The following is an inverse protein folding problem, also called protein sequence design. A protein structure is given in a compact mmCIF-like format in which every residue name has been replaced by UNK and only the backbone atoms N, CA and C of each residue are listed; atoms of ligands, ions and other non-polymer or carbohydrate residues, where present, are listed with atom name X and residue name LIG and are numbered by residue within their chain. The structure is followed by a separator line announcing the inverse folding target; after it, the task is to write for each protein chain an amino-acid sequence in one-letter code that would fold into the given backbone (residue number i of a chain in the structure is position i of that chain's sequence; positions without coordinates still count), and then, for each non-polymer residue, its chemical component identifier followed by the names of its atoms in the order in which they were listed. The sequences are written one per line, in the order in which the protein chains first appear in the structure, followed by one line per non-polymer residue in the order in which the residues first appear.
data_IF_400701802596
#
_entry.id   IF_400701802596
#
_cell.length_a   1.000
_cell.length_b   1.000
_cell.length_c   1.000
_cell.angle_alpha   90.00
_cell.angle_beta   90.00
_cell.angle_gamma   90.00
#
_symmetry.space_group_name_H-M   'P 1'
#
loop_
_entity.id
_entity.type
_entity.pdbx_description
1 polymer ?
#
# COMPACT_ATOMS: atom_id res chain seq x y z
N UNK A 1 16.90 -24.38 -0.94
CA UNK A 1 16.61 -22.82 -1.56
C UNK A 1 15.86 -22.38 -0.06
N UNK A 2 16.62 -20.98 -0.02
CA UNK A 2 16.10 -20.75 1.19
C UNK A 2 14.67 -19.77 1.24
N UNK A 3 13.71 -19.93 1.86
CA UNK A 3 12.48 -19.54 2.34
C UNK A 3 12.64 -18.03 1.44
N UNK A 4 11.49 -17.06 0.86
CA UNK A 4 11.80 -15.67 0.71
C UNK A 4 11.73 -15.01 2.38
N UNK A 5 12.44 -13.71 2.38
CA UNK A 5 12.48 -12.88 2.74
C UNK A 5 11.37 -12.35 3.44
N UNK A 6 10.39 -12.04 4.67
CA UNK A 6 8.78 -11.17 4.65
C UNK A 6 9.03 -9.88 4.32
N UNK A 7 8.08 -9.31 3.55
CA UNK A 7 8.47 -7.89 3.55
C UNK A 7 8.16 -7.16 4.95
N UNK A 8 7.38 -7.12 6.10
CA UNK A 8 7.26 -6.99 7.21
C UNK A 8 6.93 -7.68 7.94
N UNK A 9 6.56 -7.35 9.64
CA UNK A 9 5.72 -8.34 10.22
C UNK A 9 4.42 -7.52 10.20
N UNK A 10 3.39 -8.07 10.57
CA UNK A 10 2.02 -7.93 10.53
C UNK A 10 2.04 -6.40 11.82
N UNK A 11 2.88 -6.87 12.80
CA UNK A 11 2.64 -5.64 13.78
C UNK A 11 3.19 -4.22 13.43
N UNK A 12 4.28 -4.41 12.25
CA UNK A 12 5.10 -3.32 11.37
C UNK A 12 3.62 -2.66 11.17
N UNK A 13 2.53 -2.72 10.72
CA UNK A 13 1.48 -2.05 10.37
C UNK A 13 0.18 -1.68 11.20
N UNK A 14 0.40 -0.36 11.89
CA UNK A 14 -1.17 -0.30 12.83
C UNK A 14 -2.48 -0.64 12.27
N UNK A 15 -3.02 -1.70 13.41
CA UNK A 15 -4.31 -2.10 13.13
C UNK A 15 -5.06 -0.41 12.68
N UNK A 16 -5.86 -1.03 11.40
CA UNK A 16 -6.74 -0.20 11.25
C UNK A 16 -5.74 1.15 10.39
N UNK A 17 -4.57 1.03 10.23
CA UNK A 17 -3.20 1.92 9.77
C UNK A 17 -2.71 1.75 8.56
N UNK A 18 -1.82 2.09 8.15
CA UNK A 18 -0.84 1.97 7.09
C UNK A 18 0.69 2.10 7.36
N UNK A 19 1.13 1.38 6.47
CA UNK A 19 2.79 1.62 6.40
C UNK A 19 3.03 1.27 5.19
N UNK A 20 4.07 1.92 5.02
CA UNK A 20 5.71 1.54 3.41
C UNK A 20 6.61 0.94 4.05
N UNK A 21 6.60 0.18 2.53
CA UNK A 21 7.50 -0.88 3.08
C UNK A 21 8.31 -0.35 1.39
N UNK A 22 9.80 -1.32 1.09
CA UNK A 22 10.22 -1.05 -0.20
C UNK A 22 11.25 -2.30 -0.32
N UNK A 23 11.58 -2.70 -1.60
CA UNK A 23 12.80 -3.98 -1.64
C UNK A 23 13.43 -3.35 -2.85
N UNK A 24 14.07 -3.90 -2.93
CA UNK A 24 15.45 -3.61 -4.28
C UNK A 24 15.18 -4.63 -5.16
N UNK A 25 14.99 -3.87 -6.37
CA UNK A 25 14.65 -4.34 -7.30
C UNK A 25 16.20 -4.26 -8.23
N UNK A 26 16.08 -4.45 -9.61
CA UNK A 26 17.27 -5.04 -10.21
C UNK A 26 18.31 -3.63 -10.31
N UNK A 27 17.21 -2.49 -10.54
CA UNK A 27 17.58 -1.19 -11.65
C UNK A 27 16.93 -0.06 -10.39
N UNK A 28 16.22 -0.98 -9.68
CA UNK A 28 15.55 0.29 -8.85
C UNK A 28 14.51 -0.13 -7.81
N UNK A 29 14.60 0.65 -6.53
CA UNK A 29 14.15 0.50 -5.39
C UNK A 29 12.26 0.45 -5.67
N UNK A 30 11.87 -0.61 -5.42
CA UNK A 30 10.51 -1.00 -5.48
C UNK A 30 9.49 -0.81 -4.23
N UNK A 31 8.25 0.03 -4.72
CA UNK A 31 7.98 1.01 -2.65
C UNK A 31 6.37 0.02 -3.08
N UNK A 32 6.20 -0.18 -2.14
CA UNK A 32 4.64 -0.53 -1.73
C UNK A 32 3.87 -0.02 -0.31
N UNK A 33 2.77 0.19 -0.47
CA UNK A 33 1.50 0.42 0.93
C UNK A 33 1.26 -0.50 1.16
N UNK A 34 1.09 -0.36 2.42
CA UNK A 34 -0.09 -1.94 3.04
C UNK A 34 -0.67 -1.37 3.95
N UNK A 35 -2.05 -2.13 3.46
CA UNK A 35 -3.40 -0.66 4.38
C UNK A 35 -3.84 -2.43 5.81
N UNK A 36 -3.85 -2.16 6.90
CA UNK A 36 -3.91 -3.19 7.78
C UNK A 36 -5.54 -3.06 8.67
N UNK A 37 -6.47 -4.05 8.64
CA UNK A 37 -7.68 -4.15 8.89
C UNK A 37 -7.58 -4.99 9.90
N UNK A 38 -7.52 -5.18 11.26
CA UNK A 38 -7.29 -6.67 11.82
C UNK A 38 -6.38 -7.68 11.18
N UNK A 39 -6.78 -8.73 10.72
CA UNK A 39 -5.85 -9.56 10.65
C UNK A 39 -5.42 -9.55 8.90
N UNK A 40 -6.65 -8.74 8.37
CA UNK A 40 -6.37 -8.95 6.69
C UNK A 40 -5.28 -7.36 6.62
N UNK A 41 -4.63 -7.57 5.25
CA UNK A 41 -3.78 -6.48 4.75
C UNK A 41 -4.03 -6.47 3.40
N UNK A 42 -4.06 -5.32 2.52
CA UNK A 42 -3.90 -5.06 1.47
C UNK A 42 -2.76 -4.10 0.87
N UNK A 43 -2.08 -4.94 -0.38
CA UNK A 43 -0.84 -4.07 -0.63
C UNK A 43 -1.15 -3.96 -1.99
N UNK A 44 -0.17 -3.10 -2.04
CA UNK A 44 -0.33 -1.91 -3.58
C UNK A 44 0.58 -1.13 -3.89
N UNK A 45 1.48 -1.56 -5.03
CA UNK A 45 2.49 -0.57 -5.62
C UNK A 45 2.45 0.72 -4.75
N UNK A 46 2.97 1.85 -4.19
CA UNK A 46 3.00 2.92 -3.67
C UNK A 46 3.53 3.85 -4.99
N UNK A 47 2.33 3.73 -5.57
CA UNK A 47 2.47 4.80 -7.09
C UNK A 47 0.96 5.42 -7.51
N UNK A 48 1.41 6.82 -7.94
CA UNK A 48 -0.23 7.24 -7.91
C UNK A 48 -0.36 6.90 -9.87
N UNK A 49 -1.42 6.57 -9.79
CA UNK A 49 -1.72 6.03 -11.33
C UNK A 49 -1.76 7.33 -12.49
N UNK A 50 -2.05 8.66 -11.59
CA UNK A 50 -2.28 9.80 -12.43
C UNK A 50 -0.89 10.48 -12.80
N UNK A 51 0.20 10.69 -11.21
CA UNK A 51 1.34 11.01 -11.30
C UNK A 51 2.31 10.00 -11.60
N UNK A 52 2.40 8.89 -11.12
CA UNK A 52 4.12 7.94 -10.86
C UNK A 52 4.40 8.04 -9.92
N UNK A 53 3.99 9.03 -8.93
CA UNK A 53 4.88 9.74 -7.65
C UNK A 53 4.30 8.43 -6.37
N UNK A 54 5.00 8.28 -5.22
CA UNK A 54 4.61 7.98 -4.09
C UNK A 54 3.19 8.82 -3.94
N UNK A 55 2.38 8.09 -2.95
CA UNK A 55 1.45 8.31 -2.21
C UNK A 55 1.45 9.32 -1.45
N UNK A 56 3.06 9.04 -0.28
CA UNK A 56 2.66 9.22 0.89
C UNK A 56 3.68 10.52 1.10
N UNK A 57 3.01 11.44 1.21
CA UNK A 57 3.73 12.75 1.83
C UNK A 57 4.52 13.13 2.87
N UNK A 58 3.89 12.15 3.84
CA UNK A 58 4.41 11.57 5.63
C UNK A 58 4.58 10.41 5.19
N UNK A 59 6.08 9.96 5.67
CA UNK A 59 6.29 8.51 5.11
C UNK A 59 5.22 7.34 6.17
N UNK A 60 4.63 6.73 5.32
CA UNK A 60 4.14 5.81 6.07
C UNK A 60 2.52 5.85 6.20
N UNK A 61 2.01 7.01 5.78
CA UNK A 61 0.78 7.95 6.02
C UNK A 61 -0.38 7.71 4.73
N UNK A 62 -1.24 6.81 4.30
CA UNK A 62 -1.43 6.42 2.85
C UNK A 62 -2.79 6.78 3.36
N UNK A 63 -3.64 6.94 4.42
CA UNK A 63 -5.02 7.05 4.90
C UNK A 63 -5.65 8.05 4.51
N UNK A 64 -6.71 8.69 4.32
CA UNK A 64 -7.69 9.94 4.76
C UNK A 64 -7.80 10.02 5.92
N UNK A 65 -8.47 11.06 5.98
CA UNK A 65 -8.36 11.59 7.86
C UNK A 65 -9.17 10.54 8.54
N UNK A 66 -10.84 10.24 7.75
CA UNK A 66 -11.43 9.39 8.18
C UNK A 66 -11.13 7.76 8.16
N UNK A 67 -10.16 7.55 7.95
CA UNK A 67 -9.60 5.94 7.82
C UNK A 67 -10.38 5.19 7.01
N UNK A 68 -10.91 5.63 6.20
CA UNK A 68 -12.19 4.65 5.22
C UNK A 68 -11.35 5.05 3.56
N UNK A 69 -10.63 5.75 3.37
CA UNK A 69 -10.06 5.35 1.66
C UNK A 69 -8.50 6.08 1.92
N UNK A 70 -7.87 5.37 0.93
CA UNK A 70 -6.49 5.52 0.85
C UNK A 70 -6.53 6.82 -0.06
N UNK A 71 -5.45 7.79 0.34
CA UNK A 71 -5.40 8.81 -0.52
C UNK A 71 -4.02 9.48 -0.75
N UNK A 72 -3.64 10.03 -1.71
CA UNK A 72 -2.29 10.93 -2.59
C UNK A 72 -2.31 11.91 -2.13
N UNK A 73 -0.89 12.06 -1.51
CA UNK A 73 -1.35 13.77 -0.84
C UNK A 73 -0.45 14.54 -2.18
N UNK A 74 -0.60 14.16 -3.35
CA UNK A 74 -0.06 14.98 -4.01
C UNK A 74 -1.46 16.51 -4.69
N UNK A 75 -2.88 15.30 -4.89
CA UNK A 75 -3.62 16.13 -5.80
C UNK A 75 -5.15 15.42 -4.94
N UNK A 76 -4.88 14.84 -4.04
CA UNK A 76 -6.09 14.22 -3.03
C UNK A 76 -6.84 13.21 -3.62
N UNK A 77 -6.53 12.84 -4.84
CA UNK A 77 -7.01 11.52 -5.29
C UNK A 77 -7.27 10.14 -4.18
N UNK A 78 -8.37 10.00 -4.07
CA UNK A 78 -8.76 8.97 -3.06
C UNK A 78 -9.23 7.34 -3.68
N UNK A 79 -8.69 6.71 -3.07
CA UNK A 79 -9.37 5.18 -3.56
C UNK A 79 -9.36 4.41 -2.50
N UNK A 80 -10.70 3.45 -2.33
CA UNK A 80 -10.91 1.91 -2.21
C UNK A 80 -10.46 1.13 -1.53
N UNK A 81 -9.70 1.12 -0.18
CA UNK A 81 -9.27 -0.05 0.21
C UNK A 81 -8.89 -0.86 0.23
N UNK A 82 -10.64 -1.61 -0.21
CA UNK A 82 -10.65 -3.21 -1.39
C UNK A 82 -10.13 -3.56 -1.96
N UNK A 83 -9.78 -3.00 -3.14
CA UNK A 83 -9.44 -3.25 -4.44
C UNK A 83 -8.68 -1.88 -4.83
N UNK A 84 -8.22 -0.74 -4.37
CA UNK A 84 -7.13 0.38 -4.99
C UNK A 84 -7.99 0.96 -6.00
N UNK A 85 -9.84 1.07 -6.30
CA UNK A 85 -9.71 1.44 -7.31
C UNK A 85 -10.26 3.15 -6.94
N UNK A 86 -10.30 4.25 -8.09
CA UNK A 86 -9.73 5.48 -7.82
C UNK A 86 -11.63 5.97 -7.59
N UNK A 87 -11.81 6.56 -7.05
CA UNK A 87 -13.26 7.22 -6.05
C UNK A 87 -13.52 8.47 -6.55
N UNK A 88 -12.42 9.16 -6.90
CA UNK A 88 -12.54 10.44 -6.60
C UNK A 88 -10.74 11.52 -7.09
N UNK A 89 -11.13 12.16 -7.79
CA UNK A 89 -9.86 13.33 -8.09
C UNK A 89 -9.82 12.80 -9.76
N UNK A 90 -8.23 13.39 -9.82
CA UNK A 90 -7.65 13.03 -10.80
C UNK A 90 -7.28 11.68 -11.40
N UNK A 91 -7.52 10.85 -11.04
CA UNK A 91 -7.73 9.70 -11.27
C UNK A 91 -8.83 8.82 -11.20
N UNK A 92 -9.90 9.50 -11.56
CA UNK A 92 -10.80 8.89 -11.52
C UNK A 92 -11.59 7.77 -12.62
N UNK A 93 -11.62 6.39 -12.27
CA UNK A 93 -11.64 5.50 -13.54
C UNK A 93 -10.19 4.69 -13.21
N UNK A 94 -8.91 5.04 -12.79
CA UNK A 94 -8.03 3.98 -12.53
C UNK A 94 -8.12 3.33 -11.25
N UNK A 95 -6.99 2.65 -10.96
CA UNK A 95 -6.83 1.79 -9.92
C UNK A 95 -5.33 1.88 -9.47
N UNK A 96 -5.11 1.44 -8.15
CA UNK A 96 -3.61 0.63 -7.67
C UNK A 96 -3.65 -0.39 -8.29
N UNK A 97 -2.43 -0.48 -8.27
CA UNK A 97 -2.03 -1.50 -9.07
C UNK A 97 -1.70 -3.10 -7.38
N UNK A 98 -2.35 -4.08 -7.25
CA UNK A 98 -2.33 -4.76 -6.50
C UNK A 98 -1.18 -5.55 -6.31
N UNK A 99 -0.76 -5.76 -5.18
CA UNK A 99 0.24 -6.80 -5.10
C UNK A 99 -0.41 -7.89 -4.33
N UNK A 100 -0.31 -9.20 -4.56
CA UNK A 100 -0.60 -10.29 -4.25
C UNK A 100 0.38 -10.85 -3.61
N UNK A 101 -0.45 -10.90 -1.60
CA UNK A 101 0.56 -11.13 -0.26
C UNK A 101 0.12 -12.59 0.06
N UNK A 102 0.31 -12.74 1.42
CA UNK A 102 0.29 -13.94 2.05
C UNK A 102 0.71 -13.67 3.69
N UNK A 103 0.00 -13.98 4.61
CA UNK A 103 0.23 -13.80 5.73
C UNK A 103 0.72 -15.18 6.38
N UNK A 104 2.19 -15.16 7.23
CA UNK A 104 2.51 -16.57 7.56
C UNK A 104 2.87 -16.29 9.21
N UNK A 105 2.46 -16.66 10.22
CA UNK A 105 2.92 -16.55 11.71
C UNK A 105 3.74 -14.85 11.58
N UNK A 106 2.66 -14.45 11.30
CA UNK A 106 2.44 -13.25 11.39
C UNK A 106 3.50 -12.35 11.09
N UNK A 107 4.00 -12.93 9.72
CA UNK A 107 4.73 -12.18 8.93
C UNK A 107 4.10 -12.15 7.48
N UNK A 108 4.31 -10.48 6.60
CA UNK A 108 3.69 -10.75 5.41
C UNK A 108 4.62 -11.01 4.23
N UNK A 109 4.65 -11.66 3.36
CA UNK A 109 5.31 -12.60 2.75
C UNK A 109 4.53 -11.54 1.10
N UNK A 110 5.48 -11.23 0.21
CA UNK A 110 5.22 -10.97 -1.08
C UNK A 110 5.01 -12.50 -1.66
N UNK A 111 3.84 -12.45 -2.82
CA UNK A 111 3.73 -13.86 -3.66
C UNK A 111 4.61 -13.84 -4.94
#
# INVERSE_FOLDING_TARGET
MSDPAPLCRLDDIPDRGSNGFYTDGADRRLLYMAIRRGNEVFVYENRCPHTGLPLDFQPGRFLATDGALIQCSNHGAQFRIKDGFCVSGPCQGDSLKAVKTEIRDGHLYLL
#
